data_IF_595733882934
#
_entry.id   IF_595733882934
#
_cell.length_a   1.000
_cell.length_b   1.000
_cell.length_c   1.000
_cell.angle_alpha   90.00
_cell.angle_beta   90.00
_cell.angle_gamma   90.00
#
_symmetry.space_group_name_H-M   'P 1'
#
loop_
_entity.id
_entity.type
_entity.pdbx_description
1 polymer ?
#
# COMPACT_ATOMS: atom_id res chain seq x y z
N UNK A 1 30.60 8.88 1.64
CA UNK A 1 31.00 7.50 3.03
C UNK A 1 31.69 7.66 4.12
N UNK A 2 32.72 8.19 4.41
CA UNK A 2 33.42 8.32 5.35
C UNK A 2 32.69 8.96 6.74
N UNK A 3 31.91 9.97 6.57
CA UNK A 3 31.14 10.30 7.66
C UNK A 3 29.98 9.54 7.97
N UNK A 4 29.14 9.10 6.83
CA UNK A 4 28.35 7.77 7.38
C UNK A 4 28.80 6.57 8.53
N UNK A 5 29.77 6.57 7.86
CA UNK A 5 30.68 5.31 8.74
C UNK A 5 31.00 5.11 10.27
N UNK A 6 30.90 6.52 10.66
CA UNK A 6 31.31 7.29 11.78
C UNK A 6 29.76 6.64 13.10
N UNK A 7 28.59 6.96 12.39
CA UNK A 7 27.37 7.24 12.67
C UNK A 7 26.60 5.80 12.23
N UNK A 8 26.67 5.01 11.40
CA UNK A 8 26.07 3.47 11.00
C UNK A 8 26.83 2.63 10.68
N UNK A 9 26.27 1.46 11.35
CA UNK A 9 27.35 0.21 11.22
C UNK A 9 26.89 -0.52 9.42
N UNK A 10 27.86 -1.21 8.53
CA UNK A 10 27.61 -1.52 7.42
C UNK A 10 26.53 -2.12 7.56
N UNK A 11 25.87 -2.81 7.35
CA UNK A 11 24.15 -3.46 7.68
C UNK A 11 23.27 -2.25 7.36
N UNK A 12 23.57 -0.92 7.27
CA UNK A 12 22.38 -0.26 8.09
C UNK A 12 21.96 0.43 6.85
N UNK A 13 20.51 0.56 6.78
CA UNK A 13 20.14 1.05 5.62
C UNK A 13 20.69 1.79 4.49
N UNK A 14 21.24 3.20 5.17
CA UNK A 14 21.95 4.33 5.01
C UNK A 14 23.17 4.08 4.54
N UNK A 15 24.09 2.63 4.64
CA UNK A 15 25.40 2.36 3.82
C UNK A 15 25.35 1.56 2.67
N UNK A 16 23.59 1.09 2.75
CA UNK A 16 23.21 0.28 1.60
C UNK A 16 22.22 0.91 0.37
N UNK A 17 22.50 0.11 -0.99
CA UNK A 17 21.51 0.64 -1.96
C UNK A 17 20.36 1.47 -1.91
N UNK A 18 19.68 0.98 -0.96
CA UNK A 18 18.18 1.08 -0.72
C UNK A 18 18.41 2.82 -0.12
N UNK A 19 19.35 3.42 0.81
CA UNK A 19 19.63 4.59 1.26
C UNK A 19 19.71 5.60 0.17
N UNK A 20 19.54 5.08 -1.13
CA UNK A 20 20.04 6.27 -2.60
C UNK A 20 18.42 5.84 -2.84
N UNK A 21 17.68 4.55 -2.71
CA UNK A 21 16.27 4.58 -3.16
C UNK A 21 15.33 5.40 -2.47
N UNK A 22 15.68 5.51 -0.92
CA UNK A 22 14.80 6.36 -0.17
C UNK A 22 15.13 7.66 -0.30
N UNK A 23 16.18 8.62 -0.66
CA UNK A 23 16.89 9.33 -0.80
C UNK A 23 16.09 9.89 -2.55
N UNK A 24 15.90 9.02 -3.32
CA UNK A 24 14.92 9.27 -4.87
C UNK A 24 13.42 9.63 -4.36
N UNK A 25 13.33 8.83 -3.42
CA UNK A 25 11.72 8.92 -3.21
C UNK A 25 11.19 9.85 -2.61
N UNK A 26 12.42 10.70 -1.56
CA UNK A 26 12.19 12.15 -0.93
C UNK A 26 12.16 13.03 -2.11
N UNK A 27 12.63 13.18 -3.37
CA UNK A 27 12.50 13.79 -4.59
C UNK A 27 11.11 14.34 -4.75
N UNK A 28 10.67 13.20 -4.53
CA UNK A 28 8.68 12.98 -5.18
C UNK A 28 8.21 14.26 -3.26
N UNK A 29 8.62 14.29 -3.04
CA UNK A 29 8.03 15.08 -1.71
C UNK A 29 8.60 17.21 -1.99
N UNK A 30 8.93 16.98 -3.28
CA UNK A 30 8.93 18.78 -3.34
C UNK A 30 7.72 19.28 -3.95
N UNK A 31 7.07 18.58 -4.39
CA UNK A 31 6.03 19.08 -5.05
C UNK A 31 4.41 19.52 -3.99
N UNK A 32 4.95 18.99 -3.06
CA UNK A 32 4.38 19.00 -1.39
C UNK A 32 4.14 20.26 -0.86
N UNK A 33 3.10 21.13 -1.06
CA UNK A 33 3.17 22.73 -0.48
C UNK A 33 2.60 22.06 1.12
N UNK A 34 3.86 21.54 2.12
CA UNK A 34 3.22 21.46 3.64
C UNK A 34 4.25 22.45 4.20
N UNK A 35 3.10 23.61 4.80
CA UNK A 35 3.37 24.06 6.30
C UNK A 35 3.60 23.51 7.73
N UNK A 36 4.96 23.51 8.07
CA UNK A 36 4.83 22.58 9.03
C UNK A 36 5.33 23.18 10.91
N UNK A 37 5.17 24.45 10.45
CA UNK A 37 4.64 25.36 11.73
C UNK A 37 5.83 24.79 12.81
N UNK A 38 6.92 24.63 13.13
CA UNK A 38 7.68 23.75 13.98
C UNK A 38 8.10 25.25 15.31
N UNK A 39 7.65 26.38 14.99
CA UNK A 39 7.91 27.41 15.91
C UNK A 39 6.93 27.01 17.42
N UNK A 40 7.60 26.52 18.45
CA UNK A 40 7.06 26.73 19.47
C UNK A 40 6.29 25.40 19.84
N UNK A 41 6.47 24.54 19.10
CA UNK A 41 6.19 22.93 19.37
C UNK A 41 7.06 22.20 19.83
N UNK A 42 6.62 21.55 20.98
CA UNK A 42 7.15 20.30 21.84
C UNK A 42 7.59 18.95 21.06
N UNK A 43 8.33 19.22 20.41
CA UNK A 43 8.94 17.62 19.62
C UNK A 43 9.04 16.97 20.67
N UNK A 44 9.59 16.62 21.44
CA UNK A 44 9.76 15.50 22.06
C UNK A 44 8.85 14.80 22.88
N UNK A 45 7.61 15.40 22.62
CA UNK A 45 6.43 14.98 22.92
C UNK A 45 5.51 14.36 21.61
N UNK A 46 5.18 15.27 20.36
CA UNK A 46 4.52 15.00 19.29
C UNK A 46 4.86 14.89 18.02
N UNK A 47 4.58 13.85 17.66
CA UNK A 47 4.66 13.73 16.13
C UNK A 47 3.82 14.35 15.42
N UNK A 48 4.34 15.21 14.56
CA UNK A 48 3.72 15.93 13.74
C UNK A 48 2.96 15.01 12.23
N UNK A 49 1.51 14.86 12.49
CA UNK A 49 1.14 13.51 11.38
C UNK A 49 1.05 14.35 10.00
N UNK A 50 1.63 14.21 8.79
CA UNK A 50 1.27 15.22 7.83
C UNK A 50 0.59 13.75 6.88
N UNK A 51 -0.97 14.22 6.37
CA UNK A 51 -1.73 13.49 5.75
C UNK A 51 -1.40 13.34 4.44
N UNK A 52 -0.47 12.38 3.94
CA UNK A 52 0.06 11.94 2.54
C UNK A 52 -1.13 11.55 1.84
N UNK A 53 -2.32 10.65 2.12
CA UNK A 53 -3.01 10.50 1.46
C UNK A 53 -3.92 10.82 0.30
N UNK A 54 -3.73 11.99 0.17
CA UNK A 54 -4.61 12.74 -0.91
C UNK A 54 -3.56 12.54 -1.97
N UNK A 55 -2.36 12.74 -1.89
CA UNK A 55 -0.83 12.41 -2.80
C UNK A 55 -0.38 10.72 -3.26
N UNK A 56 -0.95 10.03 -2.42
CA UNK A 56 -0.30 8.51 -2.53
C UNK A 56 -1.82 7.97 -2.96
N UNK A 57 -2.25 8.53 -4.13
CA UNK A 57 -3.08 7.63 -4.72
C UNK A 57 -3.03 6.42 -5.73
N UNK A 58 -2.98 5.39 -5.06
CA UNK A 58 -2.53 4.04 -5.93
C UNK A 58 -3.35 4.23 -7.02
N UNK A 59 -2.70 3.90 -8.17
CA UNK A 59 -3.65 3.68 -9.74
C UNK A 59 -3.91 2.06 -9.13
N UNK A 60 -3.12 1.37 -9.06
CA UNK A 60 -3.72 -0.06 -8.24
C UNK A 60 -4.78 0.05 -8.11
N UNK A 61 -5.59 0.59 -6.90
CA UNK A 61 -6.61 0.77 -6.28
C UNK A 61 -7.77 0.90 -6.89
N UNK A 62 -7.77 1.30 -8.21
CA UNK A 62 -9.29 1.45 -8.99
C UNK A 62 -8.88 0.29 -10.13
N UNK A 63 -7.82 -0.59 -10.33
CA UNK A 63 -7.45 -1.46 -11.82
C UNK A 63 -7.96 -3.03 -10.78
N UNK A 64 -7.22 -3.26 -9.81
CA UNK A 64 -7.54 -4.51 -8.72
C UNK A 64 -8.86 -4.34 -8.52
N UNK A 65 -9.42 -3.41 -7.91
CA UNK A 65 -11.28 -3.37 -7.71
C UNK A 65 -12.21 -4.15 -8.79
N UNK A 66 -12.01 -3.36 -10.34
CA UNK A 66 -12.74 -3.97 -11.28
C UNK A 66 -12.28 -5.85 -11.35
N UNK A 67 -11.25 -6.14 -11.18
CA UNK A 67 -10.83 -7.47 -11.35
C UNK A 67 -11.08 -8.40 -10.70
N UNK A 68 -11.33 -7.83 -9.34
CA UNK A 68 -11.71 -8.44 -8.25
C UNK A 68 -13.51 -8.48 -8.37
N UNK A 69 -13.94 -7.83 -8.45
CA UNK A 69 -15.63 -7.96 -8.74
C UNK A 69 -15.94 -8.97 -9.55
N UNK A 70 -15.05 -8.75 -11.52
CA UNK A 70 -15.26 -10.08 -12.00
C UNK A 70 -14.80 -11.58 -11.95
N UNK A 71 -13.50 -11.37 -11.06
CA UNK A 71 -13.37 -12.84 -10.25
C UNK A 71 -14.56 -13.13 -9.30
N UNK A 72 -15.40 -12.46 -8.50
CA UNK A 72 -16.25 -13.25 -7.74
C UNK A 72 -17.40 -13.28 -8.24
N UNK A 73 -17.72 -12.27 -9.32
CA UNK A 73 -18.91 -12.50 -10.31
C UNK A 73 -18.55 -13.95 -10.75
N UNK A 74 -17.69 -14.72 -11.44
CA UNK A 74 -17.44 -16.04 -12.09
C UNK A 74 -17.65 -17.27 -10.93
N UNK A 75 -16.81 -16.76 -9.64
CA UNK A 75 -17.26 -17.78 -8.07
C UNK A 75 -18.55 -18.31 -8.19
N UNK A 76 -19.20 -16.98 -8.27
CA UNK A 76 -20.98 -17.16 -7.62
C UNK A 76 -21.51 -17.15 -9.13
N UNK A 77 -21.51 -17.57 -10.08
CA UNK A 77 -21.65 -18.31 -11.34
C UNK A 77 -21.76 -19.81 -11.36
N UNK A 78 -20.39 -20.04 -11.07
CA UNK A 78 -20.12 -21.29 -10.53
C UNK A 78 -20.81 -22.33 -9.90
N UNK A 79 -21.02 -21.43 -8.58
CA UNK A 79 -21.57 -22.26 -7.57
C UNK A 79 -23.27 -22.18 -7.70
N UNK A 80 -23.44 -21.25 -8.25
CA UNK A 80 -25.04 -21.48 -8.70
C UNK A 80 -25.17 -22.52 -9.80
N UNK A 81 -24.09 -22.82 -10.33
CA UNK A 81 -24.42 -24.15 -11.53
C UNK A 81 -24.29 -25.62 -10.67
N UNK A 82 -23.30 -25.24 -9.80
CA UNK A 82 -23.24 -26.76 -9.05
C UNK A 82 -24.71 -26.86 -8.02
N UNK A 83 -25.01 -26.26 -7.87
CA UNK A 83 -26.23 -25.93 -6.59
C UNK A 83 -27.77 -26.50 -7.73
N UNK A 84 -27.44 -26.05 -8.76
CA UNK A 84 -28.42 -26.12 -9.71
C UNK A 84 -28.19 -27.61 -10.24
N UNK A 85 -27.43 -27.74 -10.37
CA UNK A 85 -27.02 -29.52 -11.10
C UNK A 85 -27.19 -30.68 -9.94
N UNK A 86 -26.91 -30.35 -8.73
CA UNK A 86 -27.26 -31.41 -7.58
C UNK A 86 -28.62 -30.82 -6.76
N UNK A 87 -29.39 -30.05 -7.46
CA UNK A 87 -30.68 -30.09 -7.00
C UNK A 87 -31.47 -31.00 -8.21
N UNK A 88 -30.67 -30.94 -9.82
CA UNK A 88 -31.65 -31.96 -10.99
C UNK A 88 -30.87 -33.17 -9.99
N UNK A 89 -29.82 -33.88 -9.94
CA UNK A 89 -29.35 -34.78 -9.35
C UNK A 89 -30.53 -35.59 -8.28
N UNK A 90 -30.48 -34.94 -7.15
CA UNK A 90 -31.62 -35.27 -5.92
C UNK A 90 -32.94 -35.47 -6.83
N UNK A 91 -33.43 -34.37 -7.56
CA UNK A 91 -34.83 -34.61 -7.81
C UNK A 91 -34.93 -36.09 -8.88
N UNK A 92 -33.88 -36.63 -9.73
CA UNK A 92 -33.89 -37.87 -10.16
C UNK A 92 -33.47 -39.12 -10.04
N UNK A 93 -33.55 -38.80 -7.91
CA UNK A 93 -33.11 -40.16 -7.31
C UNK A 93 -34.40 -40.50 -6.34
N UNK A 94 -35.19 -39.60 -6.64
CA UNK A 94 -37.00 -39.90 -5.97
C UNK A 94 -37.71 -40.48 -7.61
#
# INVERSE_FOLDING_TARGET
>A
MFLFSEFYENYAVMMEEEGTVIVGLLVGLNVIDANLCVKGEDLDSQVGVIDFSIYLKSDEDNHDREGRNVHISAILDQKNYVEELNRQLNNSQE
#
